data_IF_086325642336
#
_entry.id   IF_086325642336
#
_cell.length_a   1.000
_cell.length_b   1.000
_cell.length_c   1.000
_cell.angle_alpha   90.00
_cell.angle_beta   90.00
_cell.angle_gamma   90.00
#
_symmetry.space_group_name_H-M   'P 1'
#
loop_
_entity.id
_entity.type
_entity.pdbx_description
1 polymer ?
#
# COMPACT_ATOMS: atom_id res chain seq x y z
N UNK A 1 0.56 -11.10 -20.65
CA UNK A 1 -0.06 -11.12 -19.35
C UNK A 1 1.06 -10.53 -18.55
N UNK A 2 0.53 -9.59 -17.15
CA UNK A 2 1.66 -8.78 -16.58
C UNK A 2 1.33 -9.53 -15.60
N UNK A 3 1.64 -10.70 -14.83
CA UNK A 3 1.40 -11.53 -13.66
C UNK A 3 2.38 -11.38 -12.44
N UNK A 4 3.56 -10.53 -13.02
CA UNK A 4 4.60 -10.86 -12.08
C UNK A 4 4.89 -9.62 -11.20
N UNK A 5 4.17 -8.40 -11.06
CA UNK A 5 4.91 -7.18 -10.82
C UNK A 5 3.79 -6.91 -9.19
N UNK A 6 3.79 -8.21 -8.52
CA UNK A 6 2.98 -8.24 -7.16
C UNK A 6 3.85 -7.88 -5.85
N UNK A 7 3.92 -7.96 -4.86
CA UNK A 7 4.56 -8.14 -3.51
C UNK A 7 4.71 -9.63 -3.18
N UNK A 8 5.90 -9.90 -2.83
CA UNK A 8 6.07 -11.22 -2.32
C UNK A 8 4.95 -11.64 -1.20
N UNK A 9 4.99 -12.81 -0.59
CA UNK A 9 4.70 -13.10 -0.02
C UNK A 9 4.86 -12.87 1.93
N UNK A 10 6.07 -12.01 2.29
CA UNK A 10 6.69 -11.83 2.70
C UNK A 10 6.10 -10.33 3.22
N UNK A 11 6.42 -9.66 2.14
CA UNK A 11 5.63 -7.85 1.70
C UNK A 11 4.14 -7.30 1.70
N UNK A 12 3.53 -8.90 1.56
CA UNK A 12 2.16 -8.71 1.92
C UNK A 12 1.83 -9.21 3.18
N UNK A 13 2.79 -9.67 3.88
CA UNK A 13 2.49 -10.15 5.61
C UNK A 13 2.84 -8.78 6.01
N UNK A 14 3.47 -8.29 5.85
CA UNK A 14 4.18 -7.18 6.50
C UNK A 14 3.45 -5.81 6.40
N UNK A 15 2.68 -6.00 4.73
CA UNK A 15 1.90 -4.83 4.38
C UNK A 15 0.63 -5.04 5.33
N UNK A 16 0.20 -6.16 5.40
CA UNK A 16 -1.27 -6.87 6.18
C UNK A 16 -0.78 -6.23 7.54
N UNK A 17 0.33 -6.32 8.40
CA UNK A 17 0.58 -5.77 9.50
C UNK A 17 -0.01 -4.16 9.33
N UNK A 18 0.99 -3.32 8.78
CA UNK A 18 0.83 -2.49 9.17
C UNK A 18 -0.66 -1.47 8.51
N UNK A 19 -1.31 -2.32 7.64
CA UNK A 19 -2.24 -2.03 7.35
C UNK A 19 -3.53 -2.18 8.65
N UNK A 20 -3.41 -3.45 9.56
CA UNK A 20 -4.80 -3.32 10.41
C UNK A 20 -3.67 -2.77 11.85
N UNK A 21 -2.74 -1.95 11.80
CA UNK A 21 -2.21 -1.21 12.65
C UNK A 21 -2.70 -0.03 12.37
N UNK A 22 -3.05 0.36 10.87
CA UNK A 22 -2.83 1.79 10.59
C UNK A 22 -4.42 2.21 10.97
N UNK A 23 -5.39 2.99 11.67
CA UNK A 23 -6.50 3.39 11.47
C UNK A 23 -7.40 4.12 10.28
N UNK A 24 -8.46 4.34 10.03
CA UNK A 24 -8.99 4.29 8.85
C UNK A 24 -8.88 5.51 8.38
N UNK A 25 -8.76 5.41 7.10
CA UNK A 25 -8.62 7.10 6.48
C UNK A 25 -7.91 7.07 4.99
N UNK A 26 -7.67 8.18 4.23
CA UNK A 26 -6.45 8.54 3.62
C UNK A 26 -5.09 8.53 3.75
N UNK A 27 -4.31 7.75 3.10
CA UNK A 27 -2.77 7.23 3.16
C UNK A 27 -2.20 7.15 1.88
N UNK A 28 -0.84 8.47 2.16
CA UNK A 28 -0.25 8.08 0.81
C UNK A 28 1.31 6.33 1.45
N UNK A 29 1.76 5.87 0.48
CA UNK A 29 2.49 4.58 0.99
C UNK A 29 3.56 5.21 2.28
N UNK A 30 4.00 6.64 2.00
CA UNK A 30 5.05 6.79 2.71
C UNK A 30 4.08 7.22 3.76
N UNK A 31 3.44 7.75 3.94
CA UNK A 31 2.84 8.12 5.40
C UNK A 31 2.13 6.71 5.99
N UNK A 32 2.01 5.89 5.40
CA UNK A 32 1.82 4.17 5.71
C UNK A 32 3.10 3.65 6.34
N UNK A 33 3.85 3.60 5.80
CA UNK A 33 5.22 2.89 6.17
C UNK A 33 5.92 4.08 6.69
N UNK A 34 5.56 4.95 7.10
CA UNK A 34 6.20 6.30 7.57
C UNK A 34 8.30 6.14 7.38
N UNK A 35 8.69 5.81 8.60
CA UNK A 35 10.30 5.73 8.31
C UNK A 35 10.73 4.46 7.47
N UNK A 36 9.83 3.59 7.57
CA UNK A 36 10.08 2.04 6.80
C UNK A 36 10.34 2.40 5.70
N UNK A 37 9.49 3.71 5.04
CA UNK A 37 9.62 3.92 3.79
C UNK A 37 10.97 4.32 2.98
N UNK A 38 11.17 5.28 4.27
CA UNK A 38 13.06 6.01 3.19
C UNK A 38 13.82 4.66 3.56
N UNK A 39 13.74 3.88 4.18
CA UNK A 39 14.62 2.38 4.22
C UNK A 39 14.14 1.81 3.08
N UNK A 40 13.34 2.12 2.52
CA UNK A 40 13.20 0.87 0.80
C UNK A 40 13.84 1.42 -0.15
N UNK A 41 14.94 0.74 -0.39
CA UNK A 41 15.81 0.96 -1.71
C UNK A 41 15.32 1.42 -2.98
N UNK A 42 13.95 1.34 -3.33
CA UNK A 42 13.05 1.09 -4.14
C UNK A 42 11.84 1.68 -4.18
N UNK A 43 11.45 2.82 -3.69
CA UNK A 43 10.46 3.79 -3.06
C UNK A 43 8.75 3.39 -4.74
N UNK A 44 9.63 3.71 -6.18
CA UNK A 44 9.14 3.32 -7.19
C UNK A 44 8.01 2.11 -7.51
N UNK A 45 9.56 1.42 -7.22
CA UNK A 45 8.89 -0.25 -7.66
C UNK A 45 8.42 -1.11 -6.93
N UNK A 46 8.73 -0.78 -5.66
CA UNK A 46 7.92 -1.03 -4.04
C UNK A 46 6.24 -0.50 -4.31
N UNK A 47 5.82 1.09 -4.73
CA UNK A 47 4.90 1.64 -4.65
C UNK A 47 4.22 0.90 -5.67
N UNK A 48 4.85 0.34 -7.44
CA UNK A 48 4.22 -0.04 -8.63
C UNK A 48 3.53 -1.58 -7.83
N UNK A 49 5.19 -2.38 -7.34
CA UNK A 49 4.03 -3.65 -6.56
C UNK A 49 3.08 -3.72 -5.67
N UNK A 50 2.88 -2.71 -4.44
CA UNK A 50 2.17 -2.39 -3.84
C UNK A 50 1.13 -2.13 -4.48
N UNK A 51 0.69 -1.38 -5.28
CA UNK A 51 -0.07 -0.72 -6.37
C UNK A 51 -1.30 -2.63 -6.63
N UNK A 52 -0.22 -3.27 -7.87
CA UNK A 52 -0.89 -4.40 -8.11
C UNK A 52 -1.58 -4.73 -7.12
N UNK A 53 -0.65 -5.74 -6.15
CA UNK A 53 -1.17 -6.12 -5.17
C UNK A 53 -2.41 -5.58 -4.30
N UNK A 54 -3.29 -4.43 -4.03
CA UNK A 54 -4.25 -3.46 -3.91
C UNK A 54 -5.47 -3.88 -4.83
N UNK A 55 -5.03 -3.73 -5.89
CA UNK A 55 -5.35 -3.99 -7.45
C UNK A 55 -6.30 -5.11 -7.08
N UNK A 56 -4.92 -6.64 -7.60
CA UNK A 56 -5.20 -7.60 -7.57
C UNK A 56 -5.97 -8.66 -6.21
N UNK A 57 -7.04 -7.50 -5.08
CA UNK A 57 -7.44 -7.85 -3.89
C UNK A 57 -6.23 -8.78 -2.74
N UNK A 58 -5.00 -9.12 -2.85
CA UNK A 58 -4.41 -9.55 -2.09
C UNK A 58 -4.11 -9.03 -0.99
N UNK A 59 -4.24 -7.67 -0.58
CA UNK A 59 -3.93 -6.89 0.75
C UNK A 59 -5.50 -6.31 1.06
N UNK A 60 -6.25 -6.93 2.52
CA UNK A 60 -7.16 -6.09 2.73
C UNK A 60 -7.27 -5.29 3.59
N UNK A 61 -8.35 -4.12 3.64
CA UNK A 61 -8.58 -3.48 4.14
C UNK A 61 -8.03 -2.08 3.53
N UNK A 62 -7.32 -2.60 2.69
CA UNK A 62 -7.11 -0.88 2.11
C UNK A 62 -7.91 -0.91 -0.03
N UNK A 63 -7.73 0.42 -0.21
CA UNK A 63 -8.05 0.01 -1.90
C UNK A 63 -7.21 1.65 -2.14
N UNK A 64 -7.09 1.59 -3.71
CA UNK A 64 -6.31 2.41 -4.22
C UNK A 64 -7.49 3.32 -4.57
N UNK A 65 -7.20 4.98 -3.91
CA UNK A 65 -7.88 5.99 -4.33
C UNK A 65 -7.75 6.18 -5.52
N UNK A 66 -8.36 6.78 -6.34
CA UNK A 66 -8.82 6.96 -7.97
C UNK A 66 -7.72 8.50 -7.78
N UNK A 67 -7.92 9.50 -6.94
CA UNK A 67 -7.27 10.93 -6.67
C UNK A 67 -5.93 10.62 -6.02
N UNK A 68 -5.09 11.15 -6.46
CA UNK A 68 -3.45 11.92 -6.22
C UNK A 68 -3.51 13.14 -5.50
N UNK A 69 -2.40 13.05 -4.79
CA UNK A 69 -2.23 14.20 -3.84
C UNK A 69 -1.92 15.46 -4.73
N UNK A 70 -2.02 16.48 -4.63
CA UNK A 70 -1.27 17.88 -4.84
C UNK A 70 0.50 17.89 -5.59
N UNK A 71 0.90 16.81 -4.55
CA UNK A 71 2.81 16.46 -5.14
C UNK A 71 2.28 15.34 -6.18
N UNK A 72 1.08 14.71 -6.91
CA UNK A 72 1.13 13.79 -7.65
C UNK A 72 1.04 12.30 -6.81
N UNK A 73 1.09 12.24 -5.90
CA UNK A 73 1.54 10.64 -4.94
C UNK A 73 0.12 9.96 -4.97
N UNK A 74 0.31 8.57 -5.19
CA UNK A 74 -0.60 7.87 -4.92
C UNK A 74 -1.41 8.07 -3.43
N UNK A 75 -2.37 7.43 -3.49
CA UNK A 75 -3.57 7.82 -2.08
C UNK A 75 -4.53 6.11 -1.98
N UNK A 76 -3.96 6.15 -0.69
CA UNK A 76 -4.53 4.33 -0.65
C UNK A 76 -5.56 4.79 0.71
N UNK A 77 -7.11 4.46 0.62
CA UNK A 77 -7.93 4.36 1.60
C UNK A 77 -7.67 3.40 2.62
N UNK A 78 -7.68 3.09 3.60
CA UNK A 78 -7.29 2.18 4.90
C UNK A 78 -9.14 2.16 5.51
N UNK A 79 -9.58 0.76 5.31
CA UNK A 79 -10.92 1.08 5.47
C UNK A 79 -10.54 0.26 6.85
N UNK A 80 -11.77 0.44 7.87
CA UNK A 80 -11.81 -0.03 9.14
C UNK A 80 -12.11 -1.74 8.86
N UNK A 81 -10.99 -2.35 9.43
CA UNK A 81 -10.86 -3.98 9.20
C UNK A 81 -11.89 -4.40 11.01
N UNK A 82 -13.30 -4.24 10.78
CA UNK A 82 -13.87 -4.37 12.22
C UNK A 82 -13.67 -5.86 12.68
N UNK A 83 -13.43 -5.54 14.00
CA UNK A 83 -12.79 -6.59 15.10
C UNK A 83 -13.79 -7.19 14.87
#
# INVERSE_FOLDING_TARGET
MPEEFVLDPDEVAEAGRIIRGTPPGLYTLAKLYGAEWDMKLSPTTFGARFKASVVAGRLGGISLHPEKTGANALQYRVYDQGR
#
